data_IF_034452575824
#
_entry.id   IF_034452575824
#
_cell.length_a   1.000
_cell.length_b   1.000
_cell.length_c   1.000
_cell.angle_alpha   90.00
_cell.angle_beta   90.00
_cell.angle_gamma   90.00
#
_symmetry.space_group_name_H-M   'P 1'
#
loop_
_entity.id
_entity.type
_entity.pdbx_description
1 polymer ?
#
# COMPACT_ATOMS: atom_id res chain seq x y z
N UNK A 1 -10.24 17.86 -21.46
CA UNK A 1 -11.25 17.34 -20.17
C UNK A 1 -12.20 16.75 -21.39
N UNK A 2 -12.47 15.77 -21.03
CA UNK A 2 -13.46 15.00 -22.00
C UNK A 2 -15.00 15.41 -21.26
N UNK A 3 -16.00 15.76 -21.98
CA UNK A 3 -17.32 16.09 -21.22
C UNK A 3 -17.61 14.64 -21.87
N UNK A 4 -17.97 14.37 -20.54
CA UNK A 4 -18.83 12.93 -20.37
C UNK A 4 -20.41 13.15 -21.34
N UNK A 5 -20.66 13.02 -21.53
CA UNK A 5 -21.53 13.07 -22.62
C UNK A 5 -21.86 11.83 -23.09
N UNK A 6 -22.97 10.90 -22.17
CA UNK A 6 -23.72 9.75 -22.45
C UNK A 6 -24.29 9.93 -24.08
N UNK A 7 -24.02 9.24 -25.46
CA UNK A 7 -24.47 9.25 -26.26
C UNK A 7 -25.73 8.77 -26.56
N UNK A 8 -26.30 10.10 -26.92
CA UNK A 8 -27.92 10.06 -26.84
C UNK A 8 -28.56 9.18 -28.09
N UNK A 9 -29.16 7.93 -27.75
CA UNK A 9 -29.44 7.21 -28.30
C UNK A 9 -31.22 7.87 -28.77
N UNK A 10 -31.39 8.76 -29.93
CA UNK A 10 -32.79 8.89 -30.08
C UNK A 10 -33.73 8.43 -29.85
N UNK A 11 -33.73 7.75 -29.89
CA UNK A 11 -34.95 6.45 -30.26
C UNK A 11 -36.06 6.37 -28.67
N UNK A 12 -34.84 7.20 -27.58
CA UNK A 12 -35.48 7.27 -26.24
C UNK A 12 -36.53 8.51 -25.79
N UNK A 13 -36.52 9.73 -26.62
CA UNK A 13 -37.45 10.72 -27.14
C UNK A 13 -39.05 10.46 -26.52
N UNK A 14 -39.63 9.17 -26.27
CA UNK A 14 -40.76 9.44 -25.73
C UNK A 14 -41.40 8.68 -24.01
N UNK A 15 -39.82 8.33 -23.43
CA UNK A 15 -40.02 8.34 -21.83
C UNK A 15 -40.01 9.50 -21.30
N UNK A 16 -41.37 9.44 -20.18
CA UNK A 16 -41.29 10.53 -19.28
C UNK A 16 -39.96 10.23 -18.22
N UNK A 17 -39.66 11.08 -18.15
CA UNK A 17 -38.20 11.53 -17.12
C UNK A 17 -38.87 12.18 -16.14
N UNK A 18 -38.45 11.14 -14.90
CA UNK A 18 -38.61 11.84 -13.54
C UNK A 18 -37.38 12.21 -12.78
N UNK A 19 -37.34 13.72 -12.13
CA UNK A 19 -36.19 14.33 -11.47
C UNK A 19 -36.18 13.51 -10.30
N UNK A 20 -35.34 13.07 -9.53
CA UNK A 20 -34.72 12.73 -8.47
C UNK A 20 -34.60 13.34 -7.76
N UNK A 21 -34.96 13.34 -6.23
CA UNK A 21 -34.90 14.42 -5.08
C UNK A 21 -33.51 14.42 -4.54
N UNK A 22 -33.07 15.83 -4.29
CA UNK A 22 -31.76 16.19 -3.89
C UNK A 22 -31.31 16.13 -2.60
N UNK A 23 -32.38 15.61 -1.57
CA UNK A 23 -32.41 15.65 -0.43
C UNK A 23 -33.02 14.15 -0.24
N UNK A 24 -32.59 12.74 -0.47
CA UNK A 24 -32.99 11.81 0.74
C UNK A 24 -33.18 11.38 1.31
N UNK A 25 -32.90 12.79 2.71
CA UNK A 25 -33.30 12.52 4.21
C UNK A 25 -32.87 14.14 4.53
N UNK A 26 -34.71 14.26 4.65
CA UNK A 26 -34.80 15.85 5.55
C UNK A 26 -34.51 17.25 5.30
N UNK A 27 -33.36 17.08 4.64
CA UNK A 27 -32.70 18.24 4.40
C UNK A 27 -33.31 19.16 2.87
N UNK A 28 -33.68 19.94 3.25
CA UNK A 28 -34.35 20.97 2.11
C UNK A 28 -32.92 21.26 1.26
N UNK A 29 -32.64 20.70 0.84
CA UNK A 29 -31.93 21.32 -1.10
C UNK A 29 -32.35 20.73 -2.01
N UNK A 30 -33.11 21.73 -2.67
CA UNK A 30 -33.44 22.31 -3.72
C UNK A 30 -32.67 21.81 -5.31
N UNK A 31 -31.11 21.53 -5.22
CA UNK A 31 -30.15 21.11 -6.14
C UNK A 31 -29.38 20.21 -5.57
N UNK A 32 -28.78 19.39 -6.76
CA UNK A 32 -27.13 18.57 -5.96
C UNK A 32 -25.86 19.49 -6.14
N UNK A 33 -24.89 19.43 -5.87
CA UNK A 33 -23.79 19.46 -6.26
C UNK A 33 -23.11 19.17 -7.28
N UNK A 34 -22.13 19.48 -8.19
CA UNK A 34 -21.50 18.77 -8.91
C UNK A 34 -20.66 17.47 -8.56
N UNK A 35 -19.99 18.03 -7.40
CA UNK A 35 -19.49 16.36 -6.74
C UNK A 35 -20.72 15.42 -6.72
N UNK A 36 -21.75 15.68 -5.86
CA UNK A 36 -22.73 14.95 -5.23
C UNK A 36 -23.63 14.18 -6.58
N UNK A 37 -23.94 14.95 -8.10
CA UNK A 37 -24.07 14.80 -9.15
C UNK A 37 -23.44 13.41 -9.95
N UNK A 38 -22.09 13.99 -9.55
CA UNK A 38 -20.83 12.96 -10.18
C UNK A 38 -21.11 11.64 -9.33
N UNK A 39 -21.04 11.48 -8.55
CA UNK A 39 -21.32 10.25 -7.59
C UNK A 39 -22.46 9.67 -7.55
N UNK A 40 -23.83 10.25 -7.93
CA UNK A 40 -24.79 9.50 -8.19
C UNK A 40 -24.77 9.10 -9.77
N UNK A 41 -24.60 10.04 -10.26
CA UNK A 41 -24.29 9.33 -11.42
C UNK A 41 -23.50 7.52 -11.73
N UNK A 42 -22.54 7.90 -11.54
CA UNK A 42 -21.64 6.98 -10.79
C UNK A 42 -22.30 5.63 -10.34
N UNK A 43 -23.21 5.60 -9.25
CA UNK A 43 -24.13 4.95 -9.15
C UNK A 43 -25.26 3.99 -9.57
N UNK A 44 -26.02 4.95 -10.16
CA UNK A 44 -27.16 4.75 -11.60
C UNK A 44 -26.27 3.74 -12.07
N UNK A 45 -25.07 4.59 -13.32
CA UNK A 45 -24.51 3.64 -14.30
C UNK A 45 -23.70 2.42 -13.99
N UNK A 46 -23.13 2.13 -12.77
CA UNK A 46 -22.90 1.12 -11.82
C UNK A 46 -24.16 -0.10 -11.67
N UNK A 47 -25.65 0.03 -11.82
CA UNK A 47 -26.56 -0.39 -11.70
C UNK A 47 -27.48 -0.64 -13.37
N UNK A 48 -26.75 0.27 -13.88
CA UNK A 48 -27.41 0.08 -15.72
C UNK A 48 -28.81 0.86 -15.64
N UNK A 49 -28.66 1.47 -14.82
CA UNK A 49 -29.67 3.15 -14.86
C UNK A 49 -29.56 4.15 -15.72
N UNK A 50 -30.46 4.29 -16.59
CA UNK A 50 -30.36 5.20 -17.56
C UNK A 50 -30.69 6.58 -16.59
N UNK A 51 -29.64 7.62 -17.12
CA UNK A 51 -29.66 8.89 -16.25
C UNK A 51 -29.16 9.93 -17.33
N UNK A 52 -29.99 11.17 -17.08
CA UNK A 52 -29.69 12.25 -17.12
C UNK A 52 -29.39 13.48 -16.74
N UNK A 53 -28.71 14.69 -16.82
CA UNK A 53 -28.19 15.45 -15.53
C UNK A 53 -28.87 17.15 -16.32
N UNK A 54 -29.26 17.93 -15.46
CA UNK A 54 -29.92 19.40 -16.13
C UNK A 54 -29.15 20.10 -15.29
N UNK A 55 -28.77 20.91 -15.74
CA UNK A 55 -28.73 22.28 -15.12
C UNK A 55 -29.59 22.99 -14.20
N UNK A 56 -30.20 23.33 -13.07
CA UNK A 56 -30.56 24.24 -12.49
C UNK A 56 -30.22 25.32 -11.53
N UNK A 57 -30.39 26.57 -12.26
CA UNK A 57 -29.66 27.73 -11.33
C UNK A 57 -28.25 27.53 -10.98
N UNK A 58 -27.92 27.34 -9.84
CA UNK A 58 -26.34 27.32 -8.97
C UNK A 58 -25.99 25.61 -9.07
N UNK A 59 -27.46 25.05 -9.45
CA UNK A 59 -26.82 23.46 -9.04
C UNK A 59 -27.41 22.25 -10.17
N UNK A 60 -27.08 21.49 -9.64
CA UNK A 60 -27.88 20.26 -10.65
C UNK A 60 -28.64 19.25 -10.27
N UNK A 61 -29.67 18.62 -11.31
CA UNK A 61 -30.52 17.82 -11.27
C UNK A 61 -30.74 16.35 -11.94
N UNK A 62 -30.88 15.13 -11.42
CA UNK A 62 -30.60 13.86 -11.74
C UNK A 62 -31.84 13.69 -12.49
N UNK A 63 -31.91 13.43 -13.81
CA UNK A 63 -33.46 12.45 -14.21
C UNK A 63 -33.16 11.31 -14.82
N UNK A 64 -34.44 10.27 -14.49
CA UNK A 64 -33.97 9.24 -14.90
C UNK A 64 -35.53 8.75 -15.09
N UNK A 65 -35.70 7.54 -16.11
CA UNK A 65 -37.24 7.21 -16.35
C UNK A 65 -38.10 6.62 -15.32
N UNK A 66 -39.14 7.35 -15.88
CA UNK A 66 -39.96 7.50 -14.81
C UNK A 66 -40.47 5.57 -14.11
N UNK A 67 -40.67 4.59 -15.09
CA UNK A 67 -40.46 3.18 -14.85
C UNK A 67 -38.96 2.79 -13.81
N UNK A 68 -37.69 3.31 -13.55
CA UNK A 68 -36.78 3.07 -12.87
C UNK A 68 -36.58 3.65 -11.97
N UNK A 69 -38.12 4.92 -12.03
CA UNK A 69 -37.62 5.95 -10.43
C UNK A 69 -37.71 5.50 -9.35
N UNK A 70 -38.18 4.25 -9.18
CA UNK A 70 -38.61 3.63 -7.53
C UNK A 70 -36.99 2.80 -7.48
N UNK A 71 -36.40 2.23 -8.62
CA UNK A 71 -35.17 2.02 -7.83
C UNK A 71 -33.80 2.44 -8.12
N UNK A 72 -33.94 3.31 -8.87
CA UNK A 72 -32.61 4.48 -8.79
C UNK A 72 -32.61 5.37 -7.03
N UNK A 73 -33.66 5.60 -7.00
CA UNK A 73 -33.97 6.07 -5.35
C UNK A 73 -33.58 4.75 -4.20
N UNK A 74 -34.05 3.63 -4.52
CA UNK A 74 -33.46 2.44 -3.28
C UNK A 74 -32.01 2.41 -3.66
N UNK A 75 -31.52 2.31 -4.98
CA UNK A 75 -29.72 2.52 -5.13
C UNK A 75 -29.12 3.71 -4.65
N UNK A 76 -29.72 4.55 -4.45
CA UNK A 76 -28.77 5.96 -3.80
C UNK A 76 -29.42 5.95 -2.33
N UNK A 77 -30.32 5.25 -1.87
CA UNK A 77 -30.40 5.70 -0.75
C UNK A 77 -29.94 4.73 0.06
N UNK A 78 -29.54 3.35 -0.85
CA UNK A 78 -28.70 2.07 0.15
C UNK A 78 -27.42 2.61 -0.11
N UNK A 79 -26.64 3.55 -1.20
CA UNK A 79 -25.61 3.89 -1.57
C UNK A 79 -25.15 5.03 -0.16
N UNK A 80 -26.27 6.02 0.16
CA UNK A 80 -25.70 7.58 0.91
C UNK A 80 -26.18 6.62 2.23
N UNK A 81 -26.80 5.84 2.34
CA UNK A 81 -26.90 4.81 3.75
C UNK A 81 -25.46 4.04 4.19
N UNK A 82 -24.82 3.45 3.23
CA UNK A 82 -23.70 3.01 3.60
C UNK A 82 -22.59 3.81 3.47
N UNK A 83 -22.71 4.90 3.11
CA UNK A 83 -21.62 5.61 2.98
C UNK A 83 -22.17 6.96 3.89
N UNK A 84 -23.00 7.39 4.73
CA UNK A 84 -23.45 8.33 5.65
C UNK A 84 -21.83 8.57 6.57
N UNK A 85 -21.32 7.35 6.96
CA UNK A 85 -20.40 7.85 7.90
C UNK A 85 -18.68 7.22 7.49
N UNK A 86 -18.65 7.45 5.78
CA UNK A 86 -17.44 7.37 5.13
C UNK A 86 -16.33 9.23 4.77
N UNK A 87 -15.98 9.14 4.63
CA UNK A 87 -14.72 8.11 5.54
C UNK A 87 -14.96 8.38 6.80
N UNK A 88 -14.92 7.04 7.96
CA UNK A 88 -15.01 7.01 8.99
C UNK A 88 -14.24 7.71 9.42
N UNK A 89 -14.45 8.86 11.20
CA UNK A 89 -13.91 9.56 11.51
C UNK A 89 -12.06 8.78 12.38
N UNK A 90 -11.40 9.55 12.15
CA UNK A 90 -10.08 8.73 12.61
C UNK A 90 -10.30 8.25 14.09
N UNK A 91 -9.75 6.97 14.45
CA UNK A 91 -9.94 7.05 15.87
C UNK A 91 -8.90 7.58 16.79
N UNK A 92 -9.66 7.97 17.62
CA UNK A 92 -9.07 9.08 18.69
C UNK A 92 -7.66 9.03 19.16
N UNK A 93 -6.77 9.17 18.15
CA UNK A 93 -5.52 8.32 18.51
C UNK A 93 -4.26 8.76 19.27
N UNK A 94 -3.76 8.40 19.63
CA UNK A 94 -2.45 8.53 20.10
C UNK A 94 -1.98 9.22 19.29
N UNK A 95 -1.37 10.54 20.38
CA UNK A 95 -0.39 11.41 19.17
C UNK A 95 0.34 10.67 18.40
N UNK A 96 0.51 11.00 16.92
CA UNK A 96 1.65 10.35 15.95
C UNK A 96 2.78 10.95 16.66
N UNK A 97 3.84 10.18 16.48
CA UNK A 97 5.47 10.41 16.70
C UNK A 97 6.03 10.68 15.12
N UNK A 98 6.76 12.24 15.34
CA UNK A 98 7.85 12.62 14.50
C UNK A 98 8.86 11.58 14.72
N UNK A 99 9.24 11.48 12.94
CA UNK A 99 9.96 10.17 12.30
C UNK A 99 10.56 10.88 10.79
N UNK A 100 10.25 12.02 10.90
CA UNK A 100 11.05 12.01 9.53
C UNK A 100 12.28 12.58 9.16
N UNK A 101 13.03 12.79 10.76
CA UNK A 101 14.56 12.85 10.13
C UNK A 101 15.33 11.69 9.90
N UNK A 102 14.74 10.27 11.18
CA UNK A 102 14.97 9.03 11.05
C UNK A 102 14.64 8.27 9.85
N UNK A 103 13.63 8.59 9.43
CA UNK A 103 13.26 8.03 8.16
C UNK A 103 14.13 8.67 7.06
N UNK A 104 14.63 9.93 6.69
CA UNK A 104 15.27 10.55 5.92
C UNK A 104 16.56 10.04 5.62
N UNK A 105 17.01 10.12 7.53
CA UNK A 105 18.52 9.61 7.16
C UNK A 105 18.54 7.92 7.04
N UNK A 106 17.68 6.74 6.89
CA UNK A 106 17.91 5.82 6.18
C UNK A 106 17.65 5.46 4.94
N UNK A 107 16.74 6.53 4.29
CA UNK A 107 16.51 6.68 2.67
C UNK A 107 18.11 7.19 2.09
N UNK A 108 18.48 8.39 3.02
CA UNK A 108 19.88 8.84 2.68
C UNK A 108 20.88 7.95 2.42
N UNK A 109 20.84 6.76 3.71
CA UNK A 109 21.63 5.73 3.92
C UNK A 109 21.83 4.72 2.51
N UNK A 110 20.71 4.35 2.28
CA UNK A 110 20.33 3.34 1.04
C UNK A 110 20.70 4.21 -0.41
N UNK A 111 20.38 5.25 -0.71
CA UNK A 111 21.11 6.01 -1.41
C UNK A 111 22.60 5.91 -1.77
N UNK A 112 23.22 6.36 -0.56
CA UNK A 112 24.72 6.47 -0.49
C UNK A 112 25.12 5.13 -0.28
N UNK A 113 24.78 3.71 0.00
CA UNK A 113 24.78 2.18 0.20
C UNK A 113 25.27 1.80 -1.92
N UNK A 114 23.78 2.65 -2.21
CA UNK A 114 23.94 1.89 -3.84
C UNK A 114 24.84 3.10 -4.52
N UNK A 115 25.11 3.99 -4.35
CA UNK A 115 26.51 5.14 -4.81
C UNK A 115 27.71 4.24 -4.96
N UNK A 116 28.27 3.89 -3.52
CA UNK A 116 29.30 2.71 -3.01
C UNK A 116 28.79 1.35 -3.98
N UNK A 117 27.93 0.77 -4.60
CA UNK A 117 27.56 -0.48 -4.91
C UNK A 117 28.24 -0.16 -6.83
N UNK A 118 28.11 0.73 -7.10
CA UNK A 118 29.11 1.88 -8.31
C UNK A 118 30.49 1.72 -8.28
N UNK A 119 31.15 1.83 -7.59
CA UNK A 119 32.34 1.89 -7.12
C UNK A 119 33.29 0.59 -7.69
N UNK A 120 34.26 0.63 -7.47
CA UNK A 120 35.30 -0.63 -7.35
C UNK A 120 36.15 -0.40 -6.38
N UNK A 121 35.75 -1.03 -5.26
CA UNK A 121 36.11 -1.15 -3.98
C UNK A 121 36.77 -3.19 -3.67
N UNK A 122 37.95 -2.65 -3.08
CA UNK A 122 38.56 -4.25 -2.94
C UNK A 122 38.50 -3.81 -1.47
N UNK A 123 37.91 -5.38 -1.18
CA UNK A 123 37.41 -5.61 0.61
C UNK A 123 37.36 -7.30 0.83
N UNK A 124 38.26 -7.13 1.99
CA UNK A 124 38.18 -8.54 2.52
C UNK A 124 38.46 -9.88 1.74
N UNK A 125 39.22 -9.59 0.46
CA UNK A 125 39.92 -10.48 -0.33
C UNK A 125 39.04 -10.35 -1.68
N UNK A 126 37.82 -9.60 -1.87
CA UNK A 126 37.25 -9.59 -2.86
C UNK A 126 38.24 -8.10 -3.90
N UNK A 127 38.41 -8.67 -5.11
CA UNK A 127 39.24 -7.59 -5.50
C UNK A 127 38.20 -7.30 -6.95
N UNK A 128 37.52 -6.58 -7.62
CA UNK A 128 36.82 -5.77 -6.61
C UNK A 128 35.54 -6.32 -5.95
N UNK A 129 34.78 -6.11 -5.24
CA UNK A 129 33.50 -6.70 -4.50
C UNK A 129 32.46 -6.42 -5.56
N UNK A 130 31.94 -7.59 -5.91
CA UNK A 130 30.59 -7.73 -6.42
C UNK A 130 29.83 -7.76 -5.57
N UNK A 131 29.28 -6.95 -5.13
CA UNK A 131 28.40 -6.71 -4.37
C UNK A 131 26.60 -7.32 -4.61
N UNK A 132 26.51 -7.25 -6.32
CA UNK A 132 25.18 -7.90 -6.44
C UNK A 132 25.08 -9.40 -6.80
N UNK A 133 26.44 -9.91 -7.08
CA UNK A 133 26.63 -11.23 -6.61
C UNK A 133 27.08 -11.97 -5.53
N UNK A 134 26.95 -11.33 -4.50
CA UNK A 134 27.44 -11.39 -3.21
C UNK A 134 25.92 -11.43 -2.42
N UNK A 135 25.23 -10.63 -2.63
CA UNK A 135 24.26 -9.83 -2.12
C UNK A 135 22.49 -10.07 -2.55
N UNK A 136 22.53 -10.55 -3.59
CA UNK A 136 21.16 -10.68 -4.26
C UNK A 136 20.57 -12.00 -3.54
N UNK A 137 19.31 -11.99 -3.66
CA UNK A 137 18.51 -12.68 -3.25
C UNK A 137 18.76 -14.13 -4.16
N UNK A 138 19.40 -14.88 -4.45
CA UNK A 138 19.58 -16.06 -5.29
C UNK A 138 18.67 -17.17 -4.76
N UNK A 139 17.64 -17.45 -5.45
CA UNK A 139 17.16 -18.47 -4.48
C UNK A 139 18.01 -19.99 -4.15
N UNK A 140 18.67 -20.54 -5.47
CA UNK A 140 19.47 -21.85 -4.89
C UNK A 140 20.46 -21.33 -3.77
N UNK A 141 20.89 -20.48 -3.79
CA UNK A 141 22.23 -20.35 -3.04
C UNK A 141 21.21 -20.12 -1.63
N UNK A 142 20.25 -19.38 -1.39
CA UNK A 142 19.57 -19.12 -0.15
C UNK A 142 19.01 -20.48 0.26
N UNK A 143 18.52 -21.50 -0.14
CA UNK A 143 18.38 -22.60 0.36
C UNK A 143 19.32 -23.65 0.42
N UNK A 144 20.81 -23.20 0.01
CA UNK A 144 22.12 -23.69 0.17
C UNK A 144 22.43 -22.98 1.54
N UNK A 145 21.96 -22.22 2.15
CA UNK A 145 22.77 -21.64 3.70
C UNK A 145 23.22 -20.79 3.50
N UNK A 146 23.02 -19.85 2.24
CA UNK A 146 23.55 -18.46 2.04
C UNK A 146 22.49 -17.48 2.65
N UNK A 147 22.08 -17.51 4.09
CA UNK A 147 20.79 -16.54 4.80
C UNK A 147 20.59 -15.44 4.37
N UNK A 148 22.26 -14.88 4.58
CA UNK A 148 22.13 -13.23 4.88
C UNK A 148 21.67 -13.02 3.19
N UNK A 149 21.21 -13.54 2.05
CA UNK A 149 20.73 -13.07 1.08
C UNK A 149 19.62 -12.75 1.52
N UNK A 150 18.69 -13.11 2.51
CA UNK A 150 17.26 -12.59 2.47
C UNK A 150 17.18 -11.26 2.59
N UNK A 151 18.02 -10.54 3.75
CA UNK A 151 18.36 -9.08 4.34
C UNK A 151 19.20 -8.36 3.01
N UNK A 152 20.45 -8.70 2.56
CA UNK A 152 21.35 -8.21 1.81
C UNK A 152 20.62 -7.75 0.17
N UNK A 153 19.76 -8.68 -0.41
CA UNK A 153 18.92 -8.44 -1.53
C UNK A 153 18.01 -6.72 -1.58
N UNK A 154 17.64 -6.49 0.20
CA UNK A 154 16.60 -5.67 0.22
C UNK A 154 17.37 -4.08 0.40
N UNK A 155 18.51 -4.21 0.28
CA UNK A 155 19.62 -3.11 0.14
C UNK A 155 20.06 -2.72 -1.22
N UNK A 156 20.29 -3.66 -2.65
CA UNK A 156 20.31 -3.45 -3.55
C UNK A 156 19.40 -3.17 -4.28
N UNK A 157 20.24 -2.37 -5.32
CA UNK A 157 19.09 -2.04 -6.74
C UNK A 157 19.35 -1.93 -7.82
N UNK A 158 18.57 -2.67 -9.06
CA UNK A 158 18.92 -3.13 -10.34
C UNK A 158 19.77 -1.45 -10.77
N UNK A 159 18.78 -0.48 -10.73
CA UNK A 159 19.72 0.68 -11.36
C UNK A 159 18.99 1.95 -10.28
N UNK A 160 18.98 2.80 -11.13
CA UNK A 160 18.93 4.34 -9.75
C UNK A 160 17.23 4.64 -10.31
N UNK A 161 16.38 4.12 -11.41
CA UNK A 161 15.36 4.27 -11.02
C UNK A 161 14.26 3.64 -10.49
N UNK A 162 14.56 2.06 -10.27
CA UNK A 162 14.27 1.00 -9.06
C UNK A 162 14.40 1.65 -7.76
N UNK A 163 15.75 2.65 -7.67
CA UNK A 163 16.34 3.10 -6.39
C UNK A 163 15.07 3.96 -5.90
N UNK A 164 15.21 4.74 -6.83
CA UNK A 164 14.28 6.05 -6.46
C UNK A 164 12.79 5.98 -6.53
N UNK A 165 11.92 5.10 -7.54
CA UNK A 165 10.92 4.75 -7.03
C UNK A 165 11.03 3.85 -5.50
N UNK A 166 11.64 2.92 -5.13
CA UNK A 166 11.30 2.74 -3.70
C UNK A 166 11.87 3.45 -2.78
N UNK A 167 12.65 4.60 -3.18
CA UNK A 167 12.76 5.89 -1.86
C UNK A 167 11.67 6.56 -1.84
N UNK A 168 10.90 6.91 -3.09
CA UNK A 168 9.71 7.95 -3.30
C UNK A 168 8.98 7.39 -2.25
N UNK A 169 8.31 5.85 -2.98
CA UNK A 169 7.26 5.32 -2.45
C UNK A 169 7.16 4.66 -1.01
N UNK A 170 8.18 3.76 -0.94
CA UNK A 170 8.91 3.69 0.06
C UNK A 170 8.88 4.22 1.28
N UNK A 171 9.51 5.49 1.03
CA UNK A 171 9.47 6.93 1.98
C UNK A 171 7.69 7.28 2.83
N UNK A 172 6.99 7.37 1.62
CA UNK A 172 5.45 7.35 1.92
C UNK A 172 4.99 6.74 3.23
N UNK A 173 5.00 5.55 2.57
CA UNK A 173 4.71 3.93 3.26
C UNK A 173 5.08 3.63 5.20
N UNK A 174 6.70 3.75 4.75
CA UNK A 174 7.55 3.55 6.09
C UNK A 174 7.12 5.18 6.82
N UNK A 175 7.27 6.72 6.44
CA UNK A 175 7.24 7.48 7.57
C UNK A 175 5.63 7.42 7.58
N UNK A 176 5.03 6.40 6.87
CA UNK A 176 3.36 6.29 7.68
C UNK A 176 3.50 5.32 9.02
N UNK A 177 4.30 4.12 8.66
CA UNK A 177 4.43 2.84 9.59
C UNK A 177 5.15 3.52 10.65
N UNK A 178 6.28 4.41 10.39
CA UNK A 178 7.00 5.20 11.90
C UNK A 178 6.40 5.52 12.91
N UNK A 179 5.07 6.41 12.18
CA UNK A 179 4.06 7.43 12.98
C UNK A 179 3.41 6.40 14.03
N UNK A 180 2.92 5.31 13.40
CA UNK A 180 1.80 4.60 13.97
C UNK A 180 2.90 3.64 15.00
N UNK A 181 3.94 3.31 14.79
CA UNK A 181 4.57 2.63 15.69
C UNK A 181 5.76 2.41 16.42
N UNK A 182 6.39 3.72 15.79
CA UNK A 182 7.43 4.48 16.29
C UNK A 182 8.66 3.74 15.22
N UNK A 183 9.75 4.56 15.06
CA UNK A 183 10.78 4.12 13.82
C UNK A 183 11.01 2.66 13.98
N UNK A 184 11.64 2.43 15.86
CA UNK A 184 12.31 0.93 15.70
C UNK A 184 11.42 -0.33 15.42
N UNK A 185 10.68 -0.44 16.13
CA UNK A 185 9.35 -1.56 16.02
C UNK A 185 8.92 -1.53 13.90
N UNK A 186 8.67 -0.12 13.50
CA UNK A 186 8.67 -0.02 11.80
C UNK A 186 9.59 -0.83 11.36
N UNK A 187 10.84 -0.02 11.24
CA UNK A 187 11.90 -0.49 10.36
C UNK A 187 12.33 -2.16 10.76
N UNK A 188 11.92 -2.68 12.08
CA UNK A 188 12.35 -4.35 12.15
C UNK A 188 11.20 -5.21 11.30
N UNK A 189 10.02 -4.37 11.91
CA UNK A 189 9.02 -5.39 11.14
C UNK A 189 9.00 -5.12 9.51
N UNK A 190 8.79 -4.25 8.79
CA UNK A 190 9.04 -3.92 7.56
C UNK A 190 10.80 -4.74 7.34
N UNK A 191 11.63 -4.70 7.38
CA UNK A 191 13.02 -6.21 7.52
C UNK A 191 12.43 -7.32 7.67
N UNK A 192 11.91 -7.40 8.94
CA UNK A 192 11.07 -8.81 8.99
C UNK A 192 10.11 -9.16 7.82
N UNK A 193 9.53 -8.85 7.55
CA UNK A 193 8.10 -8.96 6.45
C UNK A 193 9.34 -9.15 4.91
N UNK A 194 10.59 -8.40 5.03
CA UNK A 194 10.71 -8.20 3.11
C UNK A 194 11.75 -9.84 3.44
N UNK A 195 12.79 -10.35 4.38
CA UNK A 195 13.75 -11.61 4.98
C UNK A 195 12.54 -12.46 4.65
N UNK A 196 11.25 -12.74 5.53
CA UNK A 196 10.27 -13.76 5.31
C UNK A 196 9.57 -13.81 3.96
N UNK A 197 9.89 -12.78 3.19
CA UNK A 197 9.28 -12.47 1.55
C UNK A 197 10.00 -13.48 0.78
N UNK A 198 11.20 -12.61 0.63
CA UNK A 198 12.28 -13.45 -0.09
C UNK A 198 12.76 -15.04 0.27
N UNK A 199 12.71 -15.47 0.95
CA UNK A 199 12.48 -16.94 2.41
C UNK A 199 11.45 -17.53 1.37
N UNK A 200 10.21 -17.30 1.39
CA UNK A 200 9.84 -17.93 0.63
C UNK A 200 9.51 -17.88 -0.59
N UNK A 201 9.74 -16.41 -1.00
CA UNK A 201 9.78 -16.62 -2.35
C UNK A 201 11.35 -18.13 -3.11
N UNK A 202 12.21 -17.60 -2.91
CA UNK A 202 13.15 -18.34 -2.73
C UNK A 202 12.78 -20.13 -2.89
N UNK A 203 11.80 -19.94 -2.05
CA UNK A 203 11.30 -21.84 -2.18
C UNK A 203 10.17 -21.62 -3.60
N UNK A 204 9.66 -21.47 -3.75
CA UNK A 204 8.78 -21.54 -4.88
C UNK A 204 9.33 -20.87 -6.56
N UNK A 205 10.66 -20.25 -6.58
CA UNK A 205 11.51 -19.77 -7.67
C UNK A 205 11.98 -20.79 -7.89
N UNK A 206 12.48 -21.51 -9.14
CA UNK A 206 13.81 -21.51 -9.76
C UNK A 206 14.88 -21.27 -9.19
N UNK A 207 15.55 -22.35 -8.87
CA UNK A 207 17.03 -22.30 -8.09
C UNK A 207 18.24 -20.92 -8.95
N UNK A 208 18.37 -20.80 -10.24
CA UNK A 208 19.01 -19.66 -10.61
C UNK A 208 17.81 -18.72 -10.57
N UNK A 209 16.75 -18.17 -10.09
CA UNK A 209 16.24 -17.02 -9.74
C UNK A 209 17.09 -15.63 -9.02
N UNK A 210 17.35 -14.79 -9.32
CA UNK A 210 17.62 -13.50 -8.78
C UNK A 210 16.53 -12.35 -8.69
N UNK A 211 17.19 -12.09 -7.57
CA UNK A 211 16.26 -10.42 -6.99
C UNK A 211 16.43 -9.59 -6.18
N UNK A 212 16.87 -8.50 -6.23
CA UNK A 212 16.88 -7.19 -5.49
C UNK A 212 16.23 -6.21 -5.42
N UNK A 213 16.22 -5.38 -4.41
CA UNK A 213 15.16 -4.41 -3.99
C UNK A 213 14.73 -4.26 -2.88
N UNK A 214 14.59 -3.23 -2.43
CA UNK A 214 14.02 -3.07 -1.06
C UNK A 214 12.64 -3.21 -1.09
N UNK A 215 11.83 -3.22 -2.48
CA UNK A 215 10.05 -3.34 -2.66
C UNK A 215 9.59 -4.49 -2.00
N UNK A 216 10.17 -5.58 -1.89
CA UNK A 216 9.41 -6.79 -0.88
C UNK A 216 9.08 -6.57 0.26
N UNK A 217 10.09 -5.58 1.40
CA UNK A 217 10.35 -4.86 2.42
C UNK A 217 9.35 -3.90 2.58
N UNK A 218 8.92 -3.15 1.19
CA UNK A 218 7.69 -1.82 1.22
C UNK A 218 6.30 -3.11 0.35
N UNK A 219 6.17 -3.49 0.15
CA UNK A 219 4.96 -4.61 -0.01
C UNK A 219 4.63 -5.02 1.25
N UNK A 220 5.55 -5.72 2.30
CA UNK A 220 5.68 -5.53 3.76
C UNK A 220 5.11 -4.52 4.51
N UNK A 221 5.37 -3.51 4.31
CA UNK A 221 5.24 -2.15 5.10
C UNK A 221 3.20 -1.70 4.51
N UNK A 222 3.18 -2.75 3.33
CA UNK A 222 1.81 -2.21 3.20
C UNK A 222 0.93 -3.04 3.50
N UNK A 223 1.48 -4.15 3.85
CA UNK A 223 0.84 -5.15 4.65
C UNK A 223 0.21 -4.91 5.85
N UNK A 224 1.55 -4.80 6.66
CA UNK A 224 1.40 -3.76 7.98
C UNK A 224 0.64 -3.03 8.17
N UNK A 225 0.53 -2.08 7.11
CA UNK A 225 -0.38 -0.59 7.20
C UNK A 225 -1.98 -1.06 7.10
N UNK A 226 -2.36 -1.83 6.15
CA UNK A 226 -3.18 -2.54 6.18
C UNK A 226 -4.22 -3.41 7.23
N UNK A 227 -3.37 -4.24 7.77
CA UNK A 227 -3.52 -5.54 8.75
C UNK A 227 -3.80 -4.29 10.22
N UNK A 228 -2.99 -3.10 10.52
CA UNK A 228 -2.99 -2.13 11.42
C UNK A 228 -4.76 -1.26 11.37
N UNK A 229 -4.76 -0.76 10.00
CA UNK A 229 -5.78 -0.11 9.87
C UNK A 229 -7.19 -1.34 10.05
N UNK A 230 -6.94 -2.68 9.69
CA UNK A 230 -8.19 -3.22 9.42
C UNK A 230 -8.48 -3.67 11.24
N UNK A 231 -7.55 -3.53 12.32
CA UNK A 231 -7.80 -4.27 13.53
C UNK A 231 -8.14 -2.49 14.04
N UNK A 232 -7.60 -1.69 13.73
CA UNK A 232 -8.49 -0.38 14.37
C UNK A 232 -9.40 0.52 14.02
N UNK A 233 -10.07 -0.18 12.83
CA UNK A 233 -11.19 0.41 12.36
C UNK A 233 -12.21 -0.75 12.52
N UNK A 234 -12.32 -2.00 13.16
CA UNK A 234 -12.87 -3.19 13.04
C UNK A 234 -14.49 -3.04 13.76
N UNK A 235 -14.19 -1.75 14.39
CA UNK A 235 -15.64 -0.75 15.07
C UNK A 235 -16.50 -0.60 14.73
N UNK A 236 -15.94 0.52 13.22
CA UNK A 236 -16.42 1.98 13.24
C UNK A 236 -16.51 1.10 11.29
N UNK A 237 -16.28 0.17 10.64
CA UNK A 237 -16.19 -0.09 9.49
C UNK A 237 -16.70 -1.15 9.56
N UNK A 238 -17.90 -1.36 8.52
CA UNK A 238 -18.93 -2.65 8.11
C UNK A 238 -17.76 -3.92 7.56
N UNK A 239 -18.17 -5.39 8.22
CA UNK A 239 -17.13 -6.14 8.16
C UNK A 239 -17.02 -6.61 6.90
N UNK A 240 -16.88 -6.40 5.50
CA UNK A 240 -17.28 -6.11 4.11
C UNK A 240 -15.70 -5.08 4.09
N UNK A 241 -15.83 -3.94 4.51
CA UNK A 241 -15.27 -2.87 3.97
C UNK A 241 -13.82 -2.98 4.62
N UNK A 242 -14.00 -3.33 5.91
CA UNK A 242 -12.87 -3.65 7.05
C UNK A 242 -11.54 -4.23 6.62
N UNK A 243 -11.83 -5.21 5.30
CA UNK A 243 -11.19 -6.49 4.82
C UNK A 243 -11.14 -6.19 3.40
N UNK A 244 -12.13 -5.52 2.53
CA UNK A 244 -11.70 -5.20 0.91
C UNK A 244 -11.08 -4.70 0.69
N UNK A 245 -11.17 -3.59 1.43
CA UNK A 245 -10.56 -2.39 1.07
C UNK A 245 -8.81 -2.22 1.30
N UNK A 246 -8.42 -2.65 2.05
CA UNK A 246 -6.96 -3.07 2.44
C UNK A 246 -6.20 -3.67 1.15
N UNK A 247 -6.90 -4.90 1.18
CA UNK A 247 -6.82 -5.81 0.28
C UNK A 247 -6.52 -5.07 -1.30
N UNK A 248 -7.87 -4.33 -1.61
CA UNK A 248 -8.10 -3.98 -2.66
C UNK A 248 -7.18 -2.67 -3.04
N UNK A 249 -6.83 -1.95 -2.17
CA UNK A 249 -5.24 -1.30 -2.35
C UNK A 249 -4.23 -1.79 -2.45
N UNK A 250 -3.77 -3.03 -1.58
CA UNK A 250 -2.46 -3.58 -2.20
C UNK A 250 -2.02 -4.57 -3.09
N UNK A 251 -3.85 -5.05 -3.50
CA UNK A 251 -3.92 -5.52 -5.32
C UNK A 251 -3.31 -4.63 -6.63
N UNK A 252 -4.50 -3.19 -5.91
CA UNK A 252 -4.39 -2.20 -6.67
C UNK A 252 -2.83 -1.30 -6.84
N UNK A 253 -1.92 -1.93 -5.85
CA UNK A 253 -0.46 -1.07 -5.71
C UNK A 253 0.32 -2.24 -6.45
N UNK A 254 0.22 -3.68 -6.20
CA UNK A 254 0.56 -4.76 -6.72
C UNK A 254 0.91 -4.95 -8.79
N UNK A 255 -0.81 -4.66 -8.67
CA UNK A 255 -1.25 -4.56 -10.20
C UNK A 255 -0.16 -2.96 -10.88
N UNK A 256 -0.35 -1.92 -10.03
CA UNK A 256 0.02 -0.72 -10.45
C UNK A 256 1.78 -0.60 -10.22
N UNK A 257 2.27 -1.30 -9.52
CA UNK A 257 3.69 -1.33 -9.75
C UNK A 257 4.85 -2.52 -9.87
N UNK A 258 3.66 -3.37 -9.76
CA UNK A 258 4.65 -4.79 -9.57
C UNK A 258 3.91 -5.28 -11.05
N UNK A 259 3.62 -4.88 -11.88
CA UNK A 259 3.79 -4.98 -13.39
C UNK A 259 4.37 -4.01 -14.56
N UNK A 260 5.37 -3.22 -13.93
CA UNK A 260 5.93 -2.46 -14.74
C UNK A 260 7.38 -2.96 -14.92
N UNK A 261 7.73 -4.40 -15.70
CA UNK A 261 9.01 -3.91 -15.95
C UNK A 261 10.15 -5.52 -16.01
N UNK A 262 11.00 -6.01 -16.89
CA UNK A 262 12.06 -7.02 -16.66
C UNK A 262 12.52 -7.35 -15.24
N UNK A 263 12.51 -6.48 -14.13
CA UNK A 263 13.36 -6.69 -13.03
C UNK A 263 12.67 -6.88 -11.98
N UNK A 264 10.86 -6.96 -11.97
CA UNK A 264 9.70 -6.45 -11.25
C UNK A 264 9.68 -8.11 -10.94
N UNK A 265 9.92 -8.21 -9.42
CA UNK A 265 9.58 -9.79 -8.84
C UNK A 265 8.35 -9.58 -7.98
N UNK A 266 7.33 -10.25 -8.65
CA UNK A 266 5.99 -10.23 -8.48
C UNK A 266 5.70 -10.90 -7.31
N UNK A 267 6.61 -12.09 -7.09
CA UNK A 267 6.43 -13.13 -6.29
C UNK A 267 6.77 -12.70 -4.81
N UNK A 268 8.16 -12.49 -4.72
CA UNK A 268 7.95 -11.62 -3.38
C UNK A 268 7.58 -10.20 -3.23
N UNK A 269 7.27 -9.19 -4.03
CA UNK A 269 6.00 -8.33 -3.02
C UNK A 269 4.93 -9.23 -3.34
N UNK A 270 4.48 -10.15 -3.49
CA UNK A 270 3.06 -10.63 -2.72
C UNK A 270 3.43 -11.40 -1.48
N UNK A 271 4.90 -11.79 -1.36
CA UNK A 271 5.02 -12.63 0.01
C UNK A 271 5.54 -11.77 0.89
N UNK A 272 5.86 -10.82 0.12
CA UNK A 272 6.36 -9.67 1.40
C UNK A 272 4.70 -8.87 2.17
N UNK A 273 4.00 -8.50 1.04
CA UNK A 273 2.87 -7.95 1.99
C UNK A 273 1.85 -8.92 2.39
N UNK A 274 2.20 -10.57 2.11
CA UNK A 274 1.50 -11.71 2.77
C UNK A 274 1.54 -11.68 3.97
N UNK A 275 3.33 -11.50 4.58
CA UNK A 275 3.89 -11.79 6.00
C UNK A 275 3.57 -10.48 6.67
N UNK A 276 3.41 -9.46 6.08
CA UNK A 276 3.03 -8.11 6.18
C UNK A 276 1.91 -8.40 7.35
N UNK A 277 0.76 -8.64 6.63
CA UNK A 277 -0.99 -9.05 7.52
C UNK A 277 -0.35 -9.59 8.99
N UNK A 278 -0.20 -10.95 8.99
CA UNK A 278 0.02 -11.40 10.33
C UNK A 278 0.82 -10.62 11.27
N UNK A 279 1.78 -10.14 10.95
CA UNK A 279 2.71 -9.01 11.66
C UNK A 279 1.95 -7.91 11.98
N UNK A 280 1.29 -7.02 11.05
CA UNK A 280 0.55 -5.84 11.68
C UNK A 280 -0.32 -6.28 12.26
N UNK A 281 -1.15 -7.19 12.24
CA UNK A 281 -2.26 -7.95 12.83
C UNK A 281 -1.94 -8.31 14.60
N UNK A 282 -0.56 -8.80 14.87
CA UNK A 282 -0.42 -9.02 15.51
C UNK A 282 0.48 -8.15 16.97
N UNK A 283 1.28 -7.29 16.24
CA UNK A 283 1.65 -5.47 16.55
C UNK A 283 0.78 -4.70 17.18
N UNK A 284 -0.74 -4.61 16.33
CA UNK A 284 -1.51 -3.62 16.67
C UNK A 284 -2.18 -4.41 17.56
N UNK A 285 -2.50 -5.54 18.26
CA UNK A 285 -3.21 -6.51 18.91
C UNK A 285 -2.38 -5.97 20.57
N UNK A 286 -0.39 -6.35 20.35
CA UNK A 286 0.30 -6.07 21.33
C UNK A 286 0.05 -4.45 21.47
N UNK A 287 -0.42 -3.51 21.24
CA UNK A 287 -0.31 -1.79 21.13
C UNK A 287 -1.20 -1.81 21.77
N UNK A 288 -2.66 -2.17 21.58
CA UNK A 288 -3.94 -2.13 22.09
C UNK A 288 -4.01 -2.46 23.69
N UNK A 289 -3.34 -3.47 23.69
CA UNK A 289 -3.00 -4.35 25.16
C UNK A 289 -1.94 -3.70 26.11
N UNK A 290 -0.80 -3.24 25.38
CA UNK A 290 -0.02 -2.70 26.03
C UNK A 290 0.68 -1.37 25.94
N UNK A 291 0.00 -0.84 25.05
CA UNK A 291 0.22 0.44 24.21
C UNK A 291 1.76 0.53 23.17
N UNK A 292 2.12 1.50 23.18
CA UNK A 292 3.41 1.52 22.05
C UNK A 292 4.77 1.22 22.86
N UNK A 293 5.43 0.66 22.24
CA UNK A 293 7.02 0.82 23.12
C UNK A 293 7.64 1.90 23.42
N UNK A 294 8.26 2.21 24.58
CA UNK A 294 8.70 3.05 24.83
C UNK A 294 10.10 3.43 24.48
N UNK A 295 10.52 4.51 24.68
CA UNK A 295 11.88 4.76 24.06
C UNK A 295 13.06 3.78 23.92
N UNK A 296 13.52 3.12 25.19
CA UNK A 296 14.31 1.98 25.34
C UNK A 296 14.44 0.87 24.33
N UNK A 297 13.03 0.97 24.40
CA UNK A 297 12.46 -0.67 22.91
C UNK A 297 12.44 -0.01 21.94
N UNK A 298 12.47 1.04 21.85
CA UNK A 298 12.10 1.88 20.29
C UNK A 298 14.00 1.64 19.93
N UNK A 299 14.67 1.99 20.52
CA UNK A 299 16.07 2.09 19.99
C UNK A 299 16.58 0.91 19.81
N UNK A 300 16.41 -0.44 20.94
CA UNK A 300 16.53 -1.70 21.01
C UNK A 300 16.70 -2.17 19.12
N UNK A 301 14.88 -1.80 19.27
CA UNK A 301 14.65 -2.79 18.14
C UNK A 301 14.69 -1.69 16.95
N UNK A 302 15.51 -0.63 16.56
CA UNK A 302 16.00 0.29 15.48
C UNK A 302 17.56 -0.66 15.67
N UNK A 303 18.25 -0.56 17.02
CA UNK A 303 19.64 -0.98 16.56
C UNK A 303 19.43 -2.89 16.56
N UNK A 304 18.89 -3.33 16.40
CA UNK A 304 18.42 -5.10 16.31
C UNK A 304 18.27 -5.17 14.17
N UNK A 305 17.34 -3.92 14.11
CA UNK A 305 17.42 -3.97 12.36
C UNK A 305 18.72 -3.61 11.58
N UNK A 306 19.11 -2.82 12.59
CA UNK A 306 20.72 -2.15 12.10
C UNK A 306 21.85 -3.07 12.08
N UNK A 307 22.01 -4.07 13.20
CA UNK A 307 23.00 -5.32 13.30
C UNK A 307 22.21 -6.54 12.13
N UNK A 308 20.87 -6.65 12.19
CA UNK A 308 20.43 -7.62 11.15
C UNK A 308 21.40 -7.11 9.51
N UNK A 309 21.07 -6.10 8.72
CA UNK A 309 21.33 -5.83 7.92
C UNK A 309 23.00 -5.65 7.86
N UNK A 310 23.67 -5.20 8.69
CA UNK A 310 25.25 -5.30 8.84
C UNK A 310 25.61 -6.71 8.94
N UNK A 311 25.22 -6.96 9.94
CA UNK A 311 25.68 -8.83 10.18
C UNK A 311 25.39 -9.00 8.66
N UNK A 312 24.63 -9.41 7.90
CA UNK A 312 24.47 -9.46 6.88
C UNK A 312 25.40 -9.49 5.96
N UNK A 313 25.53 -8.20 5.71
CA UNK A 313 26.41 -8.07 5.16
C UNK A 313 28.59 -8.46 5.44
N UNK A 314 27.88 -8.48 6.52
CA UNK A 314 29.98 -8.97 7.18
C UNK A 314 29.27 -10.35 6.93
N UNK A 315 28.86 -11.12 6.70
CA UNK A 315 28.55 -12.96 6.48
C UNK A 315 28.61 -12.80 4.95
N UNK A 316 28.10 -11.85 3.91
CA UNK A 316 28.29 -11.94 3.10
C UNK A 316 29.72 -11.72 2.42
N UNK A 317 30.43 -10.88 2.89
CA UNK A 317 31.56 -10.51 2.37
C UNK A 317 32.56 -11.57 3.20
N UNK A 318 32.65 -11.71 4.60
CA UNK A 318 33.37 -13.24 4.77
C UNK A 318 33.48 -14.64 4.26
N UNK A 319 32.13 -14.52 3.56
CA UNK A 319 31.89 -16.30 3.51
C UNK A 319 30.99 -16.53 2.13
N UNK A 320 30.46 -15.23 1.23
CA UNK A 320 29.92 -15.29 0.17
C UNK A 320 30.65 -15.78 -1.25
N UNK A 321 30.50 -16.54 -2.10
CA UNK A 321 31.48 -16.70 -3.31
C UNK A 321 30.82 -16.06 -4.63
#
# INVERSE_FOLDING_TARGET
MPEFSNDINPQRDGEDWRPLPAALEGKATTNLSRRRMRTWSLVLEARHIPWRNERRGLGWQLLVPAAMHAAALRELQQYENENRDWPPSPPQGTPLVDNRATTLWVLIALGVFYNLTLQRIDLFGHHPVDWKALGNAHAGKILAGEWWRLATALTLHADWQHLLGNLLIGGLFISRLCRDLRSGPAWLLMLATGILGNLANAWLQDPGHRAVGASTALFGAVGLLAAISMVRYRHNLRPRRRWTLPVAAALGLLAMLGAGGDNTDLGAHLFGFLFGLPLGFGVELLIEKWGRPGRLWNALLAVTAIVIVTGAWTAALMWGE
#
